data_IF_074515924903
#
_entry.id   IF_074515924903
#
_cell.length_a   1.000
_cell.length_b   1.000
_cell.length_c   1.000
_cell.angle_alpha   90.00
_cell.angle_beta   90.00
_cell.angle_gamma   90.00
#
_symmetry.space_group_name_H-M   'P 1'
#
loop_
_entity.id
_entity.type
_entity.pdbx_description
1 polymer ?
#
# COMPACT_ATOMS: atom_id res chain seq x y z
N UNK A 1 30.08 3.73 -42.85
CA UNK A 1 28.77 2.32 -42.30
C UNK A 1 28.75 3.34 -40.88
N UNK A 2 27.33 4.29 -40.92
CA UNK A 2 27.63 5.21 -39.64
C UNK A 2 26.20 4.00 -39.02
N UNK A 3 26.34 3.29 -38.08
CA UNK A 3 25.40 2.98 -37.33
C UNK A 3 24.89 4.05 -36.73
N UNK A 4 23.78 4.21 -36.96
CA UNK A 4 22.70 4.78 -36.58
C UNK A 4 22.25 5.67 -34.81
N UNK A 5 22.80 5.96 -34.42
CA UNK A 5 22.41 6.31 -32.69
C UNK A 5 21.23 7.79 -33.08
N UNK A 6 20.17 6.88 -32.79
CA UNK A 6 18.77 7.42 -32.79
C UNK A 6 18.42 6.89 -31.68
N UNK A 7 17.60 8.09 -31.10
CA UNK A 7 16.39 7.50 -29.58
C UNK A 7 16.34 6.31 -28.21
N UNK A 8 17.37 6.86 -27.34
CA UNK A 8 18.08 6.35 -26.17
C UNK A 8 17.68 7.26 -25.28
N UNK A 9 17.05 8.76 -25.53
CA UNK A 9 16.87 9.91 -24.76
C UNK A 9 15.52 9.40 -23.62
N UNK A 10 14.62 9.09 -24.05
CA UNK A 10 13.07 8.86 -23.64
C UNK A 10 13.26 7.59 -23.23
N UNK A 11 13.86 6.77 -23.49
CA UNK A 11 13.27 5.38 -22.64
C UNK A 11 13.55 5.30 -21.21
N UNK A 12 15.07 5.91 -21.06
CA UNK A 12 15.73 5.92 -19.55
C UNK A 12 15.01 6.76 -18.91
N UNK A 13 14.50 7.88 -18.98
CA UNK A 13 13.98 8.36 -17.89
C UNK A 13 12.50 7.70 -17.71
N UNK A 14 11.44 7.04 -18.36
CA UNK A 14 10.34 6.72 -18.38
C UNK A 14 10.17 5.39 -17.77
N UNK A 15 11.52 4.68 -17.99
CA UNK A 15 11.62 3.62 -17.24
C UNK A 15 12.41 3.80 -15.68
N UNK A 16 13.26 4.91 -15.37
CA UNK A 16 13.88 4.81 -14.33
C UNK A 16 12.67 5.46 -13.22
N UNK A 17 11.65 6.16 -13.66
CA UNK A 17 10.59 6.73 -13.07
C UNK A 17 10.02 6.07 -12.93
N UNK A 18 9.13 5.11 -13.77
CA UNK A 18 8.37 3.59 -13.39
C UNK A 18 9.27 3.20 -12.51
N UNK A 19 10.06 2.70 -12.36
CA UNK A 19 10.83 1.11 -11.36
C UNK A 19 10.92 2.22 -10.19
N UNK A 20 11.36 3.80 -9.93
CA UNK A 20 11.32 4.25 -8.56
C UNK A 20 9.84 4.13 -8.07
N UNK A 21 9.04 4.51 -8.88
CA UNK A 21 7.76 4.12 -8.68
C UNK A 21 7.23 3.07 -7.79
N UNK A 22 7.28 1.75 -8.58
CA UNK A 22 6.92 0.91 -7.83
C UNK A 22 7.78 0.17 -6.80
N UNK A 23 8.89 0.47 -6.78
CA UNK A 23 10.01 0.40 -5.45
C UNK A 23 9.28 1.30 -4.13
N UNK A 24 8.53 2.14 -4.07
CA UNK A 24 8.02 2.85 -3.51
C UNK A 24 6.51 2.46 -3.07
N UNK A 25 6.04 2.33 -4.28
CA UNK A 25 4.45 1.41 -3.81
C UNK A 25 4.75 -0.04 -2.80
N UNK A 26 5.51 -0.83 -3.30
CA UNK A 26 6.31 -2.05 -2.66
C UNK A 26 6.61 -1.51 -1.10
N UNK A 27 7.51 -0.74 -0.93
CA UNK A 27 7.80 -0.07 0.71
C UNK A 27 6.19 0.41 1.29
N UNK A 28 5.33 0.94 0.50
CA UNK A 28 3.88 1.01 1.26
C UNK A 28 3.24 0.21 1.50
N UNK A 29 3.30 -1.12 0.75
CA UNK A 29 2.48 -2.06 0.86
C UNK A 29 2.90 -2.59 2.17
N UNK A 30 4.55 -3.19 1.92
CA UNK A 30 5.44 -3.88 3.29
C UNK A 30 4.56 -3.00 4.32
N UNK A 31 4.20 -1.30 4.34
CA UNK A 31 4.53 -1.04 5.59
C UNK A 31 3.31 -0.80 6.25
N UNK A 32 1.93 -0.59 5.30
CA UNK A 32 0.41 -1.48 5.42
C UNK A 32 0.18 -2.53 5.87
N UNK A 33 1.14 -3.50 5.76
CA UNK A 33 1.08 -4.97 5.86
C UNK A 33 1.44 -5.14 7.40
N UNK A 34 1.76 -4.59 8.30
CA UNK A 34 2.42 -4.46 9.50
C UNK A 34 2.29 -3.01 10.31
N UNK A 35 1.28 -2.07 9.98
CA UNK A 35 0.56 -0.87 10.53
C UNK A 35 -0.35 -1.39 11.58
N UNK A 36 -0.28 -1.13 12.50
CA UNK A 36 -1.05 -1.24 13.80
C UNK A 36 -2.14 -0.52 13.91
N UNK A 37 -3.39 -0.21 14.51
CA UNK A 37 -4.43 0.75 14.94
C UNK A 37 -3.85 1.63 15.69
N UNK A 38 -3.22 2.46 15.87
CA UNK A 38 -2.73 3.29 17.14
C UNK A 38 -3.69 3.71 18.36
N UNK A 39 -4.77 3.57 18.01
CA UNK A 39 -5.50 3.79 19.19
C UNK A 39 -7.31 3.28 19.33
N UNK A 40 -7.89 3.22 20.36
CA UNK A 40 -9.31 2.86 19.87
C UNK A 40 -9.79 1.62 20.32
N UNK A 41 -10.97 1.17 19.93
CA UNK A 41 -11.31 -0.25 20.30
C UNK A 41 -10.01 -1.61 19.38
N UNK A 42 -9.65 -1.23 18.71
CA UNK A 42 -8.80 -2.21 18.03
C UNK A 42 -7.48 -1.66 18.62
N UNK A 43 -6.74 -0.72 19.23
CA UNK A 43 -5.47 -0.18 19.20
C UNK A 43 -4.50 -1.55 19.30
N UNK A 44 -3.42 -1.78 18.55
CA UNK A 44 -2.32 -2.94 18.63
C UNK A 44 -2.55 -3.81 17.47
N UNK A 45 -4.00 -3.81 17.03
CA UNK A 45 -4.14 -4.69 16.00
C UNK A 45 -3.79 -4.70 14.26
N UNK A 46 -3.61 -5.08 13.90
CA UNK A 46 -2.92 -5.16 12.55
C UNK A 46 -3.84 -4.15 11.57
N UNK A 47 -4.08 -3.23 10.41
CA UNK A 47 -4.80 -2.94 9.86
C UNK A 47 -5.76 -3.68 8.75
N UNK A 48 -5.15 -4.43 8.59
CA UNK A 48 -5.58 -5.48 7.80
C UNK A 48 -6.37 -6.58 8.48
N UNK A 49 -6.04 -6.53 9.77
CA UNK A 49 -7.05 -7.51 10.64
C UNK A 49 -8.26 -7.21 11.51
N UNK A 50 -8.36 -5.63 10.95
CA UNK A 50 -9.72 -5.00 11.40
C UNK A 50 -10.83 -5.65 10.80
N UNK A 51 -11.95 -5.48 11.99
CA UNK A 51 -13.35 -6.21 10.99
C UNK A 51 -13.93 -5.15 10.30
N UNK A 52 -14.48 -5.74 9.18
CA UNK A 52 -14.50 -4.83 7.92
C UNK A 52 -16.21 -3.71 7.91
N UNK A 53 -17.02 -4.14 9.28
CA UNK A 53 -17.58 -3.14 9.86
C UNK A 53 -17.08 -2.03 10.56
N UNK A 54 -15.52 -2.03 11.03
CA UNK A 54 -15.23 -0.88 11.90
C UNK A 54 -14.60 -0.50 10.60
N UNK A 55 -13.89 -0.71 9.45
CA UNK A 55 -13.65 0.32 8.04
C UNK A 55 -14.86 0.93 7.45
N UNK A 56 -15.44 0.41 7.19
CA UNK A 56 -17.39 0.45 6.81
C UNK A 56 -17.61 1.29 7.83
N UNK A 57 -17.27 1.73 9.29
CA UNK A 57 -17.70 2.77 9.54
C UNK A 57 -16.64 4.17 9.34
N UNK A 58 -15.83 3.99 9.50
CA UNK A 58 -14.54 4.76 8.91
C UNK A 58 -14.72 5.65 7.43
N UNK A 59 -15.20 4.27 6.87
CA UNK A 59 -15.43 4.77 4.93
C UNK A 59 -17.35 5.78 5.33
N UNK A 60 -18.27 5.62 5.97
CA UNK A 60 -19.25 6.64 5.87
C UNK A 60 -18.87 7.99 6.92
N UNK A 61 -18.11 7.83 7.96
CA UNK A 61 -17.89 9.37 8.94
C UNK A 61 -16.98 9.92 8.35
N UNK A 62 -15.80 9.47 7.77
CA UNK A 62 -14.60 10.09 7.24
C UNK A 62 -13.43 9.12 7.89
N UNK A 63 -12.47 8.88 7.35
CA UNK A 63 -11.08 8.87 7.54
C UNK A 63 -10.16 9.71 8.30
N UNK A 64 -9.07 8.98 9.55
CA UNK A 64 -8.47 10.45 9.83
C UNK A 64 -7.33 10.97 9.36
N UNK A 65 -7.21 12.48 9.37
CA UNK A 65 -5.99 12.56 8.21
C UNK A 65 -4.89 11.96 8.65
N UNK A 66 -3.92 12.29 7.24
CA UNK A 66 -2.74 11.80 7.41
C UNK A 66 -2.71 10.37 7.06
N UNK A 67 -1.15 9.47 7.53
CA UNK A 67 -0.86 8.63 6.61
C UNK A 67 -2.02 7.63 7.06
N UNK A 68 -2.21 7.44 8.47
CA UNK A 68 -3.34 6.76 8.91
C UNK A 68 -4.45 6.54 8.29
N UNK A 69 -5.38 7.58 7.47
CA UNK A 69 -6.24 7.92 7.01
C UNK A 69 -6.05 7.08 5.41
N UNK A 70 -4.97 7.50 4.89
CA UNK A 70 -5.04 6.92 3.54
C UNK A 70 -5.07 5.06 3.50
N UNK A 71 -4.22 4.68 4.94
CA UNK A 71 -3.85 3.41 5.08
C UNK A 71 -5.08 2.63 5.13
N UNK A 72 -6.24 3.33 6.66
CA UNK A 72 -7.42 3.00 6.22
C UNK A 72 -8.16 2.87 5.14
N UNK A 73 -8.16 4.07 4.01
CA UNK A 73 -9.15 3.85 2.95
C UNK A 73 -8.88 2.80 1.86
N UNK A 74 -7.53 2.34 2.29
CA UNK A 74 -6.84 1.47 1.62
C UNK A 74 -7.04 0.24 1.51
N UNK A 75 -7.06 -0.06 3.16
CA UNK A 75 -7.47 -1.34 3.64
C UNK A 75 -9.19 -1.45 3.56
N UNK A 76 -9.88 -0.23 3.38
CA UNK A 76 -11.44 -0.56 3.00
C UNK A 76 -11.56 -1.11 1.27
N UNK A 77 -10.88 -0.32 0.37
CA UNK A 77 -10.50 -0.55 -1.06
C UNK A 77 -10.18 -2.22 -0.81
N UNK A 78 -9.46 -2.79 0.00
CA UNK A 78 -8.79 -4.16 -0.58
C UNK A 78 -9.55 -5.23 -0.11
N UNK A 79 -10.46 -4.67 0.99
CA UNK A 79 -11.71 -5.57 1.45
C UNK A 79 -13.00 -5.77 0.82
N UNK A 80 -13.31 -4.39 0.70
CA UNK A 80 -14.36 -4.39 -0.49
C UNK A 80 -14.07 -5.23 -1.98
N UNK A 81 -12.72 -5.35 -2.18
CA UNK A 81 -12.37 -6.26 -3.36
C UNK A 81 -12.08 -8.02 -3.08
N UNK A 82 -11.77 -8.07 -1.83
CA UNK A 82 -11.58 -9.41 -1.47
C UNK A 82 -9.86 -9.63 -2.06
N UNK A 83 -9.24 -8.83 -1.31
CA UNK A 83 -8.02 -8.39 -2.13
C UNK A 83 -7.10 -8.84 -0.54
N UNK A 84 -7.34 -9.04 0.36
CA UNK A 84 -6.62 -9.18 1.96
C UNK A 84 -5.37 -9.98 2.04
N UNK A 85 -5.68 -11.15 1.34
CA UNK A 85 -5.03 -12.32 1.26
C UNK A 85 -3.66 -12.07 0.30
N UNK A 86 -3.16 -10.94 -0.30
CA UNK A 86 -2.46 -10.23 -0.75
C UNK A 86 -1.13 -9.42 0.46
N UNK A 87 -2.03 -8.75 1.17
CA UNK A 87 -1.76 -8.03 2.35
C UNK A 87 -0.92 -8.99 3.50
N UNK A 88 -1.98 -9.89 3.41
CA UNK A 88 -1.54 -11.01 4.41
C UNK A 88 0.08 -11.89 3.97
N UNK A 89 -0.14 -12.34 2.46
CA UNK A 89 1.13 -12.83 1.67
C UNK A 89 2.12 -12.03 2.04
N UNK A 90 2.48 -10.45 1.58
CA UNK A 90 3.47 -9.59 1.54
C UNK A 90 3.90 -9.29 3.22
N UNK A 91 3.29 -9.73 4.54
CA UNK A 91 3.16 -9.76 5.81
C UNK A 91 4.22 -10.86 5.99
N UNK A 92 3.17 -12.25 5.41
CA UNK A 92 4.57 -13.51 5.58
C UNK A 92 5.88 -13.38 5.07
N UNK A 93 5.91 -12.79 3.64
CA UNK A 93 7.71 -12.89 2.85
C UNK A 93 8.02 -11.31 3.36
N UNK A 94 7.30 -10.68 4.23
CA UNK A 94 8.41 -9.66 4.86
C UNK A 94 8.34 -9.66 6.49
N UNK A 95 8.63 -10.43 7.20
CA UNK A 95 8.72 -10.48 8.65
C UNK A 95 9.38 -9.66 9.03
N UNK A 96 9.16 -8.87 9.96
CA UNK A 96 10.17 -7.67 10.95
C UNK A 96 10.72 -8.47 11.72
N UNK A 97 12.20 -8.34 11.99
CA UNK A 97 12.86 -8.95 12.81
C UNK A 97 12.40 -8.62 14.55
#
# INVERSE_FOLDING_TARGET
>A
MEARRENNSIFFPLASFSFKKMEQDKKLLIKLAHTKMPFGKYEGRFLIDLPEYYVVWYHNKGFPKGELGQQLQLIYELKLNGLEELIRNIKKQYPKP
#
